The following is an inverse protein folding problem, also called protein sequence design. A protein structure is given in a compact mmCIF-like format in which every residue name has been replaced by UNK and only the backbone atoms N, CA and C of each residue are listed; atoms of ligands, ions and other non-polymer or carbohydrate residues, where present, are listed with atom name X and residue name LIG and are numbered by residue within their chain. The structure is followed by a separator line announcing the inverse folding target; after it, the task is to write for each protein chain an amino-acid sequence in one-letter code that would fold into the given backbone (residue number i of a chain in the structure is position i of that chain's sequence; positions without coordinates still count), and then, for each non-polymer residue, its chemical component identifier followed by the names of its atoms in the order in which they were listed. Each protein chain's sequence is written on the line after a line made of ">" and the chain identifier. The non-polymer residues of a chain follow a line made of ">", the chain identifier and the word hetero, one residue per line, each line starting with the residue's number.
data_IF_890186365563
#
_entry.id   IF_890186365563
#
_cell.length_a   1.000
_cell.length_b   1.000
_cell.length_c   1.000
_cell.angle_alpha   90.00
_cell.angle_beta   90.00
_cell.angle_gamma   90.00
#
_symmetry.space_group_name_H-M   'P 1'
#
loop_
_entity.id
_entity.type
_entity.pdbx_description
1 polymer ?
#
# COMPACT_ATOMS: atom_id res chain seq x y z
N UNK A 1 -29.61 9.35 36.26
CA UNK A 1 -29.81 8.68 35.43
C UNK A 1 -28.78 9.64 33.99
N UNK A 2 -27.99 9.89 33.80
CA UNK A 2 -27.23 10.03 32.57
C UNK A 2 -25.68 10.00 33.09
N UNK A 3 -25.47 8.79 32.34
CA UNK A 3 -23.90 8.01 32.34
C UNK A 3 -23.46 8.71 31.30
N UNK A 4 -21.61 9.48 32.05
CA UNK A 4 -20.96 10.46 30.90
C UNK A 4 -20.45 9.31 29.91
N UNK A 5 -20.75 9.41 28.58
CA UNK A 5 -20.04 8.74 27.65
C UNK A 5 -18.64 9.38 27.61
N UNK A 6 -17.69 8.79 28.27
CA UNK A 6 -16.40 9.17 28.65
C UNK A 6 -15.74 8.18 27.19
N UNK A 7 -16.16 8.47 26.19
CA UNK A 7 -15.30 8.02 24.97
C UNK A 7 -13.65 8.46 25.02
N UNK A 8 -13.02 7.89 26.01
CA UNK A 8 -11.38 8.19 26.35
C UNK A 8 -11.19 7.39 25.07
N UNK A 9 -10.51 7.74 23.72
CA UNK A 9 -9.96 7.39 22.94
C UNK A 9 -8.28 6.71 23.01
N UNK A 10 -8.59 4.88 23.51
CA UNK A 10 -7.09 4.43 24.32
C UNK A 10 -6.27 4.95 22.45
N UNK A 11 -5.31 6.10 22.66
CA UNK A 11 -4.46 6.46 21.62
C UNK A 11 -3.51 6.85 22.33
N UNK A 12 -2.14 6.43 22.52
CA UNK A 12 -0.92 7.23 22.68
C UNK A 12 -0.90 7.97 21.90
N UNK A 13 -0.52 9.29 21.50
CA UNK A 13 -0.23 10.38 20.65
C UNK A 13 -0.72 9.95 19.20
N UNK A 14 -1.52 10.79 18.53
CA UNK A 14 -1.55 10.32 16.97
C UNK A 14 0.20 10.73 16.85
N UNK A 15 0.57 9.77 15.82
CA UNK A 15 2.08 10.00 15.30
C UNK A 15 1.84 11.22 14.18
N UNK A 16 2.17 12.09 14.63
CA UNK A 16 1.74 13.21 13.70
C UNK A 16 2.70 13.10 12.37
N UNK A 17 4.14 12.52 12.43
CA UNK A 17 4.38 12.35 11.63
C UNK A 17 4.07 11.30 10.36
N UNK A 18 3.28 10.18 10.73
CA UNK A 18 2.81 9.46 9.88
C UNK A 18 1.59 9.94 8.98
N UNK A 19 0.82 10.85 9.65
CA UNK A 19 -0.34 11.56 9.34
C UNK A 19 0.20 12.61 8.23
N UNK A 20 1.34 13.26 8.56
CA UNK A 20 2.40 14.25 7.26
C UNK A 20 2.77 13.39 6.27
N UNK A 21 3.31 12.15 6.32
CA UNK A 21 4.01 11.13 5.22
C UNK A 21 2.47 10.32 4.73
N UNK A 22 1.31 10.29 4.96
CA UNK A 22 0.20 9.99 4.35
C UNK A 22 -0.13 11.07 3.38
N UNK A 23 -0.57 12.53 4.22
CA UNK A 23 -0.17 13.62 3.21
C UNK A 23 0.41 13.50 2.40
N UNK A 24 1.52 13.91 2.01
CA UNK A 24 2.52 13.44 0.91
C UNK A 24 2.36 12.65 0.19
N UNK A 25 2.01 10.77 0.41
CA UNK A 25 1.37 10.22 -0.11
C UNK A 25 0.48 10.86 -1.10
N UNK A 26 -0.19 11.02 -0.57
CA UNK A 26 -1.84 11.41 -1.28
C UNK A 26 -1.64 12.77 -2.23
N UNK A 27 -0.78 13.72 -2.07
CA UNK A 27 -0.18 14.24 -2.71
C UNK A 27 0.28 14.29 -4.41
N UNK A 28 1.17 13.46 -3.59
CA UNK A 28 2.42 12.71 -4.73
C UNK A 28 1.23 11.74 -5.95
N UNK A 29 0.49 11.05 -5.39
CA UNK A 29 -0.74 10.20 -6.03
C UNK A 29 -1.38 11.21 -7.11
N UNK A 30 -2.14 11.89 -6.19
CA UNK A 30 -2.68 12.92 -7.29
C UNK A 30 -1.74 13.54 -8.28
N UNK A 31 -0.74 14.35 -7.98
CA UNK A 31 0.24 15.17 -9.08
C UNK A 31 0.23 13.80 -10.13
N UNK A 32 1.15 13.20 -9.68
CA UNK A 32 0.94 11.73 -10.47
C UNK A 32 -0.17 11.08 -11.62
N UNK A 33 -1.71 11.55 -11.38
CA UNK A 33 -2.67 10.80 -12.33
C UNK A 33 -2.92 12.01 -12.91
N UNK A 34 -2.82 13.37 -12.29
CA UNK A 34 -2.84 15.02 -12.75
C UNK A 34 -2.26 14.61 -14.47
N UNK A 35 -0.62 14.49 -13.66
CA UNK A 35 0.60 14.26 -15.27
C UNK A 35 -0.20 13.25 -16.03
N UNK A 36 -0.33 12.03 -15.75
CA UNK A 36 -0.35 10.84 -16.43
C UNK A 36 -1.77 11.70 -17.58
N UNK A 37 -2.95 12.18 -17.37
CA UNK A 37 -3.65 12.55 -17.73
C UNK A 37 -3.33 13.86 -18.97
N UNK A 38 -2.13 14.50 -18.54
CA UNK A 38 -2.11 15.92 -19.02
C UNK A 38 -0.75 15.68 -20.24
N UNK A 39 0.11 14.65 -19.50
CA UNK A 39 1.66 14.42 -20.37
C UNK A 39 0.76 13.47 -21.93
N UNK A 40 -0.19 13.23 -21.99
CA UNK A 40 -1.20 12.55 -23.48
C UNK A 40 -0.71 13.80 -24.23
N UNK A 41 -1.19 15.08 -23.70
CA UNK A 41 -0.77 16.41 -24.60
C UNK A 41 0.15 17.14 -24.63
N UNK A 42 1.09 16.85 -23.86
CA UNK A 42 2.07 17.70 -23.51
C UNK A 42 3.52 16.59 -23.30
N UNK A 43 4.93 17.51 -24.51
CA UNK A 43 5.92 16.86 -23.45
C UNK A 43 6.39 17.90 -22.63
N UNK A 44 6.94 16.82 -21.30
CA UNK A 44 7.04 17.61 -20.27
C UNK A 44 8.25 17.63 -19.92
N UNK A 45 9.50 17.41 -20.04
CA UNK A 45 10.89 17.10 -20.30
C UNK A 45 11.15 16.68 -18.87
N UNK A 46 12.35 17.32 -18.52
CA UNK A 46 12.66 16.76 -16.80
C UNK A 46 11.53 16.68 -15.85
N UNK A 47 10.43 16.90 -15.81
CA UNK A 47 9.42 17.36 -15.03
C UNK A 47 8.91 15.76 -15.36
N UNK A 48 9.43 14.88 -16.39
CA UNK A 48 8.71 13.33 -16.16
C UNK A 48 9.40 12.50 -15.33
N UNK A 49 10.45 12.82 -14.44
CA UNK A 49 10.93 12.46 -13.54
C UNK A 49 10.35 12.41 -12.44
N UNK A 50 9.95 13.83 -12.32
CA UNK A 50 9.34 14.07 -10.90
C UNK A 50 8.10 13.41 -11.17
N UNK A 51 7.64 13.21 -11.85
CA UNK A 51 6.44 12.62 -12.07
C UNK A 51 6.29 11.04 -11.96
N UNK A 52 7.39 10.78 -12.38
CA UNK A 52 7.86 9.16 -11.89
C UNK A 52 7.84 8.74 -10.65
N UNK A 53 8.52 10.06 -10.16
CA UNK A 53 8.56 9.99 -8.51
C UNK A 53 6.97 9.76 -7.81
N UNK A 54 6.48 10.62 -8.24
CA UNK A 54 5.08 11.06 -7.42
C UNK A 54 4.06 9.69 -7.63
N UNK A 55 4.36 8.57 -8.78
CA UNK A 55 3.75 7.74 -8.25
C UNK A 55 3.94 6.45 -7.01
N UNK A 56 5.71 7.12 -6.36
CA UNK A 56 6.11 6.14 -5.13
C UNK A 56 5.18 6.49 -4.23
N UNK A 57 4.28 7.53 -3.76
CA UNK A 57 3.57 8.07 -3.16
C UNK A 57 2.50 6.91 -2.66
N UNK A 58 2.32 5.72 -3.75
CA UNK A 58 1.13 4.46 -3.63
C UNK A 58 1.83 3.81 -3.17
N UNK A 59 3.54 3.19 -2.70
CA UNK A 59 4.37 2.61 -2.88
C UNK A 59 4.38 2.65 -0.91
N UNK A 60 4.68 4.10 -1.04
CA UNK A 60 4.30 4.47 0.70
C UNK A 60 3.20 4.55 1.02
N UNK A 61 2.39 4.14 0.95
CA UNK A 61 1.09 3.88 1.08
C UNK A 61 0.60 2.40 1.46
N UNK A 62 1.40 1.43 0.67
CA UNK A 62 1.43 -0.12 1.20
C UNK A 62 2.34 -0.57 1.73
N UNK A 63 3.94 0.51 2.58
CA UNK A 63 4.36 0.21 3.22
C UNK A 63 3.90 0.67 4.82
N UNK A 64 2.86 1.88 4.78
CA UNK A 64 2.90 2.59 5.91
C UNK A 64 1.39 1.63 6.04
N UNK A 65 0.63 1.47 5.48
CA UNK A 65 -0.21 0.49 5.77
C UNK A 65 0.57 -1.41 6.10
N UNK A 66 0.93 -1.34 6.13
CA UNK A 66 1.95 -3.16 6.55
C UNK A 66 2.47 -2.83 8.05
N UNK A 67 3.19 -1.31 7.97
CA UNK A 67 3.75 -0.80 9.15
C UNK A 67 2.13 -0.55 10.49
N UNK A 68 1.53 0.27 10.48
CA UNK A 68 0.46 1.00 10.64
C UNK A 68 -0.77 -0.69 11.41
N UNK A 69 -0.92 -1.38 10.49
CA UNK A 69 -1.75 -2.14 10.78
C UNK A 69 -1.30 -3.69 11.43
N UNK A 70 0.35 -3.96 11.05
CA UNK A 70 0.72 -4.86 12.09
C UNK A 70 1.34 -4.95 13.31
N UNK A 71 1.90 -3.53 13.27
CA UNK A 71 2.34 -2.82 14.62
C UNK A 71 1.32 -3.37 16.06
N UNK A 72 0.09 -2.97 15.85
CA UNK A 72 -0.36 -3.76 17.56
C UNK A 72 -0.81 -4.67 17.53
N UNK A 73 -0.35 -6.08 16.64
CA UNK A 73 -0.62 -7.30 16.75
C UNK A 73 0.85 -7.39 16.97
N UNK A 74 1.94 -6.91 16.86
CA UNK A 74 3.28 -7.47 17.30
C UNK A 74 3.88 -6.64 18.72
N UNK A 75 3.31 -6.13 18.69
CA UNK A 75 2.95 -5.22 19.96
C UNK A 75 2.25 -6.08 21.13
N UNK A 76 0.80 -6.80 20.81
CA UNK A 76 0.44 -7.23 21.84
C UNK A 76 1.23 -8.76 22.30
N UNK A 77 1.93 -9.41 20.88
CA UNK A 77 2.23 -10.42 20.81
C UNK A 77 4.13 -10.39 22.48
N UNK A 78 4.52 -9.23 22.03
CA UNK A 78 5.91 -9.49 22.74
C UNK A 78 5.52 -8.87 23.91
N UNK A 79 4.62 -7.99 24.00
CA UNK A 79 4.01 -7.71 25.58
C UNK A 79 2.87 -8.86 26.35
N UNK A 80 2.56 -10.06 25.81
CA UNK A 80 1.86 -10.81 26.54
C UNK A 80 0.43 -10.54 26.39
N UNK A 81 0.62 -9.08 25.41
CA UNK A 81 -1.48 -8.84 26.02
C UNK A 81 -2.35 -9.38 24.87
N UNK A 82 -3.53 -9.36 25.38
CA UNK A 82 -4.30 -9.98 24.37
C UNK A 82 -4.47 -8.91 23.19
N UNK A 83 -4.97 -9.56 21.83
CA UNK A 83 -4.53 -9.63 20.50
C UNK A 83 -5.75 -8.28 20.45
N UNK A 84 -5.48 -7.05 19.81
CA UNK A 84 -6.67 -6.50 19.08
C UNK A 84 -7.60 -7.77 18.57
N UNK A 85 -9.00 -7.05 18.53
CA UNK A 85 -10.58 -7.46 18.22
C UNK A 85 -10.20 -7.56 17.36
N UNK A 86 -10.63 -8.79 16.20
CA UNK A 86 -10.96 -8.57 14.44
C UNK A 86 -11.86 -8.12 14.30
N UNK A 87 -12.91 -7.92 15.17
CA UNK A 87 -14.67 -7.35 14.15
C UNK A 87 -14.47 -6.33 14.20
N UNK A 88 -13.92 -5.66 15.35
CA UNK A 88 -13.32 -3.87 15.82
C UNK A 88 -12.56 -3.40 14.37
N UNK A 89 -11.51 -4.35 14.29
CA UNK A 89 -10.27 -3.96 13.47
C UNK A 89 -11.13 -3.78 12.15
N UNK A 90 -11.76 -5.19 11.55
CA UNK A 90 -12.52 -4.69 10.39
C UNK A 90 -13.83 -3.75 10.06
N UNK A 91 -14.59 -3.56 11.11
CA UNK A 91 -15.55 -2.29 10.76
C UNK A 91 -14.86 -1.18 11.10
N UNK A 92 -13.54 -1.08 11.52
CA UNK A 92 -13.15 0.58 11.86
C UNK A 92 -12.48 0.83 10.02
N UNK A 93 -11.55 -0.69 9.18
CA UNK A 93 -11.04 -0.38 8.43
C UNK A 93 -12.22 -0.24 7.06
N UNK A 94 -13.14 -1.26 7.56
CA UNK A 94 -14.41 -0.63 6.20
C UNK A 94 -14.95 0.57 6.35
N UNK A 95 -15.36 1.53 7.46
CA UNK A 95 -15.86 2.59 7.82
C UNK A 95 -15.21 3.50 7.53
N UNK A 96 -13.46 3.64 7.35
CA UNK A 96 -12.48 4.25 6.46
C UNK A 96 -12.48 4.77 5.13
N UNK A 97 -12.66 3.40 4.37
CA UNK A 97 -12.69 3.80 2.82
C UNK A 97 -13.85 3.32 2.23
N UNK A 98 -15.19 2.46 2.59
CA UNK A 98 -16.10 1.95 1.63
C UNK A 98 -16.97 3.49 1.80
N UNK A 99 -17.39 3.91 2.75
CA UNK A 99 -18.41 5.20 2.83
C UNK A 99 -17.51 6.53 1.55
N UNK A 100 -15.96 6.37 1.77
CA UNK A 100 -15.76 7.98 0.56
C UNK A 100 -15.58 6.95 -1.18
N UNK A 101 -15.28 5.69 -1.03
CA UNK A 101 -15.27 5.89 -2.17
C UNK A 101 -16.81 4.76 -3.18
N UNK A 102 -17.51 4.94 -1.99
CA UNK A 102 -18.95 4.93 -2.73
C UNK A 102 -19.26 6.00 -3.33
N UNK A 103 -19.13 7.10 -2.38
CA UNK A 103 -19.58 8.53 -2.80
C UNK A 103 -19.14 8.48 -4.04
N UNK A 104 -17.90 8.49 -3.78
CA UNK A 104 -17.07 8.69 -5.56
C UNK A 104 -17.23 7.57 -6.57
N UNK A 105 -17.58 6.54 -6.34
CA UNK A 105 -17.57 5.86 -6.99
C UNK A 105 -19.25 6.01 -8.10
N UNK A 106 -20.22 6.32 -6.90
CA UNK A 106 -21.56 6.45 -7.71
C UNK A 106 -21.43 7.95 -7.83
N UNK A 107 -20.61 8.98 -7.88
CA UNK A 107 -20.92 10.41 -8.61
C UNK A 107 -20.05 10.57 -9.83
N UNK A 108 -18.81 9.66 -9.93
CA UNK A 108 -18.01 9.60 -11.17
C UNK A 108 -18.77 8.54 -12.13
N UNK A 109 -19.29 7.40 -11.44
CA UNK A 109 -19.49 6.00 -12.66
C UNK A 109 -20.99 6.10 -13.18
N UNK A 110 -21.81 6.90 -11.82
CA UNK A 110 -22.99 6.92 -12.17
C UNK A 110 -23.61 7.71 -12.82
N UNK A 111 -23.37 8.87 -12.16
CA UNK A 111 -23.77 10.30 -12.28
C UNK A 111 -23.08 11.25 -13.47
N UNK A 112 -21.91 11.04 -13.58
CA UNK A 112 -20.98 12.06 -14.64
C UNK A 112 -20.68 11.30 -15.23
N UNK A 113 -20.12 9.69 -15.46
CA UNK A 113 -19.60 9.22 -16.28
C UNK A 113 -18.43 9.30 -17.02
N UNK A 114 -17.80 9.74 -16.01
CA UNK A 114 -16.00 9.88 -15.96
C UNK A 114 -15.45 9.14 -15.52
N UNK A 115 -15.55 7.56 -16.24
CA UNK A 115 -15.09 6.50 -15.55
C UNK A 115 -14.32 5.60 -16.56
N UNK A 116 -13.53 4.57 -16.09
CA UNK A 116 -13.24 3.77 -17.33
C UNK A 116 -14.30 2.40 -17.95
N UNK A 117 -14.52 2.20 -19.11
CA UNK A 117 -16.02 1.23 -19.75
C UNK A 117 -15.04 -0.17 -19.22
N UNK A 118 -13.82 0.14 -19.81
CA UNK A 118 -13.00 -1.29 -20.14
C UNK A 118 -11.32 -1.17 -19.61
N UNK A 119 -10.74 -1.83 -19.92
CA UNK A 119 -9.31 -1.98 -19.13
C UNK A 119 -8.60 -0.91 -19.73
N UNK A 120 -7.62 -0.72 -18.68
CA UNK A 120 -6.50 0.66 -19.08
C UNK A 120 -6.08 0.90 -20.42
N UNK A 121 -5.75 -0.44 -21.09
CA UNK A 121 -5.07 -0.29 -23.06
C UNK A 121 -6.11 -0.02 -23.79
N UNK A 122 -7.58 0.48 -23.31
CA UNK A 122 -7.98 0.66 -24.71
C UNK A 122 -8.03 2.36 -24.71
N UNK A 123 -7.18 2.87 -23.78
CA UNK A 123 -6.95 4.16 -24.03
C UNK A 123 -7.75 5.01 -23.02
N UNK A 124 -7.93 6.46 -23.18
CA UNK A 124 -8.56 7.41 -22.59
C UNK A 124 -9.56 8.62 -23.59
N UNK A 125 -9.86 7.61 -24.52
CA UNK A 125 -10.26 7.94 -25.63
C UNK A 125 -11.90 8.13 -24.90
N UNK A 126 -12.90 8.69 -25.64
CA UNK A 126 -14.21 8.76 -25.66
C UNK A 126 -14.99 7.93 -25.43
N UNK A 127 -13.96 6.44 -26.47
CA UNK A 127 -15.09 5.69 -26.40
C UNK A 127 -14.80 4.21 -25.39
N UNK A 128 -13.62 4.66 -24.08
CA UNK A 128 -13.56 3.94 -22.99
C UNK A 128 -13.76 4.69 -21.80
N UNK A 129 -14.28 6.26 -22.01
CA UNK A 129 -14.86 6.81 -20.90
C UNK A 129 -15.88 7.31 -20.97
N UNK A 130 -16.73 6.60 -20.28
CA UNK A 130 -18.75 6.99 -19.80
C UNK A 130 -19.08 6.10 -18.17
N UNK A 131 -20.80 6.01 -18.26
CA UNK A 131 -21.65 5.51 -17.37
C UNK A 131 -21.19 4.59 -17.63
N UNK A 132 -21.11 3.72 -16.24
CA UNK A 132 -21.11 2.52 -16.14
C UNK A 132 -22.57 1.63 -16.00
N UNK A 133 -23.24 1.09 -17.10
CA UNK A 133 -24.21 0.66 -17.48
C UNK A 133 -24.62 -1.12 -17.05
N UNK A 134 -23.41 -1.48 -17.22
CA UNK A 134 -23.66 -3.26 -16.82
C UNK A 134 -23.93 -3.61 -15.06
N UNK A 135 -24.72 -4.09 -14.85
CA UNK A 135 -25.33 -4.02 -13.74
C UNK A 135 -24.21 -5.17 -12.89
N UNK A 136 -23.56 -6.19 -13.78
CA UNK A 136 -22.60 -6.88 -12.87
C UNK A 136 -21.17 -6.07 -12.61
N UNK A 137 -21.06 -5.36 -13.48
CA UNK A 137 -19.71 -4.85 -13.87
C UNK A 137 -19.95 -3.37 -12.47
N UNK A 138 -20.96 -2.79 -12.10
CA UNK A 138 -21.09 -2.34 -11.04
C UNK A 138 -21.23 -2.51 -10.16
N UNK A 139 -21.98 -3.81 -9.52
CA UNK A 139 -21.71 -4.87 -7.98
C UNK A 139 -20.32 -5.00 -8.21
N UNK A 140 -19.67 -5.26 -8.95
CA UNK A 140 -18.06 -6.22 -9.38
C UNK A 140 -17.29 -4.52 -8.84
N UNK A 141 -17.50 -3.27 -9.10
CA UNK A 141 -16.80 -2.25 -8.88
C UNK A 141 -17.12 -2.07 -7.22
N UNK A 142 -18.58 -1.93 -7.02
CA UNK A 142 -19.52 -1.43 -5.72
C UNK A 142 -18.31 -2.53 -4.39
N UNK A 143 -18.52 -3.93 -4.78
CA UNK A 143 -18.41 -5.23 -3.83
C UNK A 143 -16.46 -4.89 -4.11
N UNK A 144 -15.39 -4.11 -4.65
CA UNK A 144 -14.21 -4.37 -4.91
C UNK A 144 -13.49 -5.25 -5.26
N UNK A 145 -14.52 -5.95 -6.18
CA UNK A 145 -14.10 -7.70 -6.87
C UNK A 145 -14.02 -7.66 -8.28
N UNK A 146 -13.54 -6.50 -8.59
CA UNK A 146 -13.94 -5.99 -10.23
C UNK A 146 -12.12 -6.17 -10.57
N UNK A 147 -11.42 -5.86 -10.15
CA UNK A 147 -9.70 -6.89 -10.50
C UNK A 147 -9.90 -7.79 -10.16
N UNK A 148 -10.33 -9.15 -9.65
CA UNK A 148 -9.99 -9.90 -9.45
C UNK A 148 -10.58 -10.85 -10.88
N UNK A 149 -11.40 -10.37 -11.83
CA UNK A 149 -12.35 -10.55 -13.08
C UNK A 149 -11.58 -9.98 -14.30
N UNK A 150 -10.44 -10.60 -15.45
CA UNK A 150 -9.80 -10.03 -16.07
C UNK A 150 -10.97 -8.97 -16.92
N UNK A 151 -12.09 -9.32 -17.23
CA UNK A 151 -12.80 -8.30 -18.41
C UNK A 151 -12.82 -7.43 -17.59
N UNK A 152 -12.96 -7.00 -16.08
CA UNK A 152 -13.41 -5.85 -15.20
C UNK A 152 -11.92 -5.15 -14.89
N UNK A 153 -11.04 -5.75 -14.89
CA UNK A 153 -9.77 -5.43 -14.86
C UNK A 153 -9.30 -4.02 -15.18
N UNK A 154 -9.30 -2.35 -14.25
CA UNK A 154 -9.35 -1.11 -14.22
C UNK A 154 -10.60 -0.46 -14.89
N UNK A 155 -11.67 -1.74 -14.77
CA UNK A 155 -13.03 -0.77 -15.35
C UNK A 155 -13.18 -0.05 -13.93
N UNK A 156 -14.63 1.22 -14.30
CA UNK A 156 -14.88 2.22 -13.18
C UNK A 156 -13.82 2.66 -13.00
N UNK A 157 -13.10 3.20 -11.46
CA UNK A 157 -12.72 4.01 -10.72
C UNK A 157 -10.68 3.14 -10.80
N UNK A 158 -10.07 3.28 -11.80
CA UNK A 158 -8.76 2.79 -12.34
C UNK A 158 -7.58 2.56 -11.32
N UNK A 159 -7.83 3.73 -10.12
CA UNK A 159 -6.72 4.07 -9.13
C UNK A 159 -7.20 3.09 -7.89
N UNK A 160 -8.55 2.42 -7.98
CA UNK A 160 -9.33 1.25 -7.31
C UNK A 160 -8.81 0.43 -7.05
N UNK A 161 -8.05 -0.28 -7.89
CA UNK A 161 -7.27 -1.10 -7.43
C UNK A 161 -6.19 -1.78 -6.55
N UNK A 162 -5.60 -0.68 -6.07
CA UNK A 162 -4.70 0.11 -4.69
C UNK A 162 -5.50 -0.34 -3.40
N UNK A 163 -7.25 0.06 -3.60
CA UNK A 163 -7.95 -0.69 -2.60
C UNK A 163 -8.33 -1.80 -2.57
N UNK A 164 -8.36 -2.35 -3.66
CA UNK A 164 -9.10 -4.03 -3.70
C UNK A 164 -7.41 -4.89 -2.63
N UNK A 165 -6.25 -4.17 -3.28
CA UNK A 165 -5.21 -5.02 -2.66
C UNK A 165 -5.20 -4.50 -1.70
N UNK A 166 -5.55 -3.17 -0.61
CA UNK A 166 -5.44 -3.22 0.69
C UNK A 166 -6.41 -3.96 1.38
N UNK A 167 -7.85 -3.46 1.14
CA UNK A 167 -9.02 -5.25 1.59
C UNK A 167 -8.44 -6.37 1.87
N UNK A 168 -8.27 -6.77 0.71
CA UNK A 168 -7.38 -7.83 0.53
C UNK A 168 -6.25 -8.46 2.01
N UNK A 169 -5.23 -7.46 1.69
CA UNK A 169 -4.47 -7.77 2.84
C UNK A 169 -5.24 -7.56 4.54
N UNK A 170 -6.17 -6.77 4.60
CA UNK A 170 -6.94 -6.78 5.87
C UNK A 170 -7.38 -7.87 6.35
N UNK A 171 -7.64 -8.99 4.98
CA UNK A 171 -8.05 -10.72 5.16
C UNK A 171 -6.60 -11.10 5.89
N UNK A 172 -5.99 -11.19 5.19
CA UNK A 172 -4.63 -11.45 5.15
C UNK A 172 -3.66 -11.42 6.09
N UNK A 173 -4.17 -10.26 6.81
CA UNK A 173 -3.24 -10.01 7.91
C UNK A 173 -3.42 -10.51 9.46
N UNK A 174 -4.81 -10.77 9.99
CA UNK A 174 -4.89 -11.46 11.24
C UNK A 174 -4.79 -12.97 10.81
N UNK A 175 -4.57 -13.64 9.63
CA UNK A 175 -3.87 -15.32 9.58
C UNK A 175 -2.78 -15.17 9.92
N UNK A 176 -1.60 -13.83 9.14
CA UNK A 176 -0.36 -13.44 9.60
C UNK A 176 -0.32 -13.48 10.95
N UNK A 177 -0.57 -12.86 12.08
CA UNK A 177 -0.65 -12.82 13.28
C UNK A 177 -0.84 -14.21 13.80
N UNK A 178 -2.17 -15.09 13.70
CA UNK A 178 -2.65 -15.91 14.26
C UNK A 178 -1.34 -17.65 13.35
N UNK A 179 -0.52 -17.18 12.55
CA UNK A 179 0.71 -18.15 12.48
C UNK A 179 1.67 -18.11 13.09
N UNK A 180 2.00 -16.84 13.56
CA UNK A 180 3.06 -16.18 14.20
C UNK A 180 3.04 -16.30 15.78
N UNK A 181 2.03 -16.39 16.24
CA UNK A 181 1.33 -17.52 18.09
C UNK A 181 1.25 -18.75 17.27
N UNK A 182 0.94 -19.29 16.63
CA UNK A 182 0.70 -20.50 16.55
C UNK A 182 2.27 -21.30 16.21
N UNK A 183 3.38 -20.64 15.60
CA UNK A 183 5.08 -20.93 15.55
C UNK A 183 5.45 -20.47 17.32
N UNK A 184 4.87 -19.23 17.63
CA UNK A 184 5.05 -19.40 19.29
C UNK A 184 4.93 -20.16 19.74
N UNK A 185 3.25 -20.78 19.67
CA UNK A 185 3.12 -21.77 20.83
C UNK A 185 3.74 -23.24 20.33
N UNK A 186 4.66 -23.76 19.40
CA UNK A 186 5.63 -24.63 18.82
C UNK A 186 6.55 -24.64 18.89
N UNK A 187 7.09 -22.95 20.08
CA UNK A 187 8.22 -23.19 20.31
C UNK A 187 9.38 -22.48 19.61
N UNK A 188 8.81 -21.82 18.28
CA UNK A 188 9.49 -21.04 18.17
C UNK A 188 9.71 -19.12 18.48
N UNK A 189 10.91 -18.84 18.45
CA UNK A 189 11.51 -17.53 19.06
C UNK A 189 10.46 -16.79 17.97
N UNK A 190 9.62 -15.35 19.57
CA UNK A 190 8.82 -14.52 19.31
C UNK A 190 9.13 -13.57 18.01
N UNK A 191 10.60 -13.16 17.82
CA UNK A 191 10.74 -12.59 16.84
C UNK A 191 10.92 -13.09 15.23
N UNK A 192 11.58 -14.48 15.53
CA UNK A 192 11.68 -15.40 14.15
C UNK A 192 10.17 -15.74 13.59
N UNK A 193 8.97 -15.84 14.72
CA UNK A 193 7.92 -16.37 14.39
C UNK A 193 7.37 -14.72 13.79
N UNK A 194 7.53 -13.58 13.96
CA UNK A 194 7.01 -12.47 13.80
C UNK A 194 7.09 -11.88 12.48
N UNK A 195 8.54 -11.98 12.07
CA UNK A 195 9.52 -12.12 10.93
C UNK A 195 8.93 -12.89 9.81
N UNK A 196 8.88 -14.23 10.15
CA UNK A 196 8.80 -15.48 8.92
C UNK A 196 7.75 -14.97 7.93
N UNK A 197 6.67 -14.44 8.02
CA UNK A 197 5.39 -13.95 7.29
C UNK A 197 5.53 -12.50 6.80
N UNK A 198 6.20 -11.58 6.92
CA UNK A 198 6.67 -10.49 6.40
C UNK A 198 7.94 -10.56 5.26
N UNK A 199 8.90 -11.37 6.19
CA UNK A 199 10.16 -11.90 4.70
C UNK A 199 9.51 -13.24 3.76
N UNK A 200 8.72 -13.62 3.99
CA UNK A 200 7.85 -14.39 2.96
C UNK A 200 7.21 -13.59 2.20
N UNK A 201 6.24 -12.69 2.48
CA UNK A 201 6.09 -11.26 1.89
C UNK A 201 6.94 -11.21 1.07
N UNK A 202 7.80 -10.53 1.55
CA UNK A 202 9.11 -9.78 0.54
C UNK A 202 9.44 -10.76 -0.43
N UNK A 203 9.80 -12.02 -0.25
CA UNK A 203 10.06 -13.03 -1.18
C UNK A 203 9.71 -13.22 -2.07
N UNK A 204 8.46 -13.15 -1.96
CA UNK A 204 6.98 -13.50 -3.16
C UNK A 204 6.95 -12.51 -4.04
N UNK A 205 6.89 -10.85 -3.39
CA UNK A 205 6.17 -10.19 -3.79
C UNK A 205 7.66 -9.86 -4.62
N UNK A 206 9.07 -9.56 -4.29
CA UNK A 206 10.28 -9.59 -5.28
C UNK A 206 10.35 -10.67 -5.89
N UNK A 207 9.66 -12.10 -6.37
CA UNK A 207 9.90 -13.24 -7.11
C UNK A 207 9.20 -12.54 -8.36
N UNK A 208 8.07 -12.32 -7.68
CA UNK A 208 6.69 -11.60 -9.24
C UNK A 208 7.05 -11.00 -9.45
N UNK A 209 7.55 -9.73 -9.20
CA UNK A 209 8.36 -8.25 -9.31
C UNK A 209 9.43 -8.82 -10.93
N UNK A 210 10.19 -9.33 -9.88
CA UNK A 210 11.55 -10.22 -11.53
C UNK A 210 10.48 -10.81 -12.46
N UNK A 211 10.10 -11.89 -12.31
CA UNK A 211 9.34 -12.22 -12.89
C UNK A 211 8.32 -11.83 -13.77
N UNK A 212 7.96 -11.06 -13.35
CA UNK A 212 6.98 -10.15 -14.16
C UNK A 212 7.88 -8.61 -15.64
N UNK A 213 9.14 -8.37 -15.12
CA UNK A 213 9.93 -7.70 -15.40
C UNK A 213 10.47 -8.68 -16.63
N UNK A 214 11.16 -9.93 -16.47
CA UNK A 214 11.68 -10.93 -17.48
C UNK A 214 10.89 -11.32 -18.32
N UNK A 215 9.60 -11.54 -18.12
CA UNK A 215 8.38 -11.48 -19.17
C UNK A 215 7.96 -10.35 -19.92
N UNK A 216 8.02 -8.91 -19.39
CA UNK A 216 7.80 -7.98 -19.97
C UNK A 216 8.83 -7.88 -21.23
N UNK A 217 10.37 -7.91 -20.94
CA UNK A 217 11.65 -7.64 -21.41
C UNK A 217 11.43 -8.62 -22.57
N UNK A 218 10.69 -9.87 -22.91
CA UNK A 218 10.56 -10.43 -23.87
C UNK A 218 9.56 -10.27 -25.11
N UNK A 219 8.92 -9.25 -24.47
CA UNK A 219 7.78 -8.81 -25.50
C UNK A 219 7.97 -7.89 -26.41
N UNK A 220 6.72 -7.74 -27.10
CA UNK A 220 6.58 -6.47 -28.05
C UNK A 220 5.91 -5.54 -26.86
N UNK A 221 6.11 -4.53 -27.30
CA UNK A 221 5.92 -2.83 -26.31
C UNK A 221 4.39 -2.75 -25.91
N UNK A 222 3.29 -3.56 -27.25
CA UNK A 222 1.98 -3.42 -26.73
C UNK A 222 1.42 -4.64 -26.26
N UNK A 223 2.09 -5.96 -26.44
CA UNK A 223 2.36 -7.07 -25.78
C UNK A 223 2.55 -7.23 -24.21
N UNK A 224 3.45 -5.88 -23.69
CA UNK A 224 3.66 -5.83 -22.70
C UNK A 224 2.95 -5.08 -21.66
N UNK A 225 2.11 -3.81 -22.44
CA UNK A 225 1.49 -3.20 -21.83
C UNK A 225 0.09 -3.86 -21.51
N UNK A 226 -0.27 -5.14 -22.62
CA UNK A 226 -1.75 -5.81 -22.32
C UNK A 226 -1.12 -6.83 -21.12
N UNK A 227 -0.16 -7.60 -21.10
CA UNK A 227 0.17 -8.45 -19.93
C UNK A 227 0.16 -7.37 -18.65
N UNK A 228 1.00 -6.24 -18.96
CA UNK A 228 1.11 -5.36 -18.07
C UNK A 228 -0.34 -4.71 -17.47
N UNK A 229 -1.50 -4.25 -17.98
CA UNK A 229 -2.30 -3.08 -17.96
C UNK A 229 -4.01 -3.42 -18.57
N UNK A 230 -3.68 -4.64 -19.42
CA UNK A 230 -4.94 -5.50 -20.30
C UNK A 230 -6.03 -6.14 -19.70
N UNK A 231 -7.09 -6.66 -20.19
CA UNK A 231 -7.75 -7.84 -19.75
C UNK A 231 -7.58 -8.90 -19.57
N UNK A 232 -6.45 -9.63 -18.90
CA UNK A 232 -5.70 -10.37 -18.81
C UNK A 232 -5.98 -11.21 -17.49
N UNK A 233 -5.07 -12.42 -17.07
CA UNK A 233 -4.95 -12.96 -16.02
C UNK A 233 -3.81 -12.35 -15.38
N UNK A 234 -2.75 -11.85 -16.04
CA UNK A 234 -1.22 -11.46 -15.90
C UNK A 234 -1.66 -9.95 -15.26
N UNK A 235 -2.73 -9.01 -15.76
CA UNK A 235 -2.90 -8.13 -15.10
C UNK A 235 -3.71 -7.93 -14.04
N UNK A 236 -4.32 -8.81 -13.85
CA UNK A 236 -5.12 -9.47 -12.60
C UNK A 236 -4.13 -9.34 -11.67
N UNK A 237 -3.42 -10.79 -11.64
CA UNK A 237 -2.13 -11.09 -11.01
C UNK A 237 -1.43 -10.09 -10.10
N UNK A 238 -0.76 -9.20 -11.77
CA UNK A 238 -0.01 -7.85 -11.31
C UNK A 238 -0.42 -7.03 -9.98
N UNK A 239 -1.47 -6.73 -9.80
CA UNK A 239 -2.27 -5.89 -9.04
C UNK A 239 -2.68 -6.87 -7.95
N UNK A 240 -2.63 -7.87 -7.84
CA UNK A 240 -3.54 -8.40 -6.69
C UNK A 240 -2.60 -8.56 -5.62
N UNK A 241 -2.20 -8.89 -4.27
CA UNK A 241 -2.31 -8.97 -2.99
C UNK A 241 -0.62 -9.12 -3.02
N UNK A 242 -0.94 -10.85 -4.00
CA UNK A 242 0.43 -11.45 -4.07
C UNK A 242 1.84 -10.32 -4.92
N UNK A 243 0.96 -9.79 -5.81
CA UNK A 243 2.66 -9.14 -6.45
C UNK A 243 2.71 -7.65 -5.60
N UNK A 244 2.12 -7.02 -4.61
CA UNK A 244 2.34 -6.25 -4.19
C UNK A 244 2.45 -6.64 -2.62
N UNK A 245 3.11 -7.93 -1.91
CA UNK A 245 3.52 -8.45 -0.82
C UNK A 245 4.72 -7.79 -0.24
N UNK A 246 5.14 -7.42 -1.01
CA UNK A 246 6.54 -7.22 -0.34
C UNK A 246 6.66 -5.53 0.17
N UNK A 247 5.85 -4.92 -0.52
CA UNK A 247 5.73 -3.58 -0.07
C UNK A 247 4.92 -3.42 1.48
N UNK A 248 4.15 -4.23 1.46
CA UNK A 248 3.24 -4.65 2.77
C UNK A 248 4.03 -5.33 3.65
N UNK A 249 5.15 -6.10 3.54
CA UNK A 249 5.83 -6.90 3.74
C UNK A 249 7.45 -5.94 4.34
N UNK A 250 7.98 -5.26 3.96
CA UNK A 250 8.62 -3.83 4.52
C UNK A 250 8.17 -3.15 5.57
N UNK A 251 6.64 -2.55 5.24
CA UNK A 251 6.07 -2.26 6.43
C UNK A 251 5.85 -2.96 7.61
N UNK A 252 5.83 -4.00 7.31
CA UNK A 252 5.55 -5.22 8.83
C UNK A 252 6.96 -5.41 9.33
N UNK A 253 8.10 -5.63 8.53
CA UNK A 253 9.55 -5.59 9.40
C UNK A 253 9.53 -4.19 9.70
N UNK A 254 9.52 -2.85 9.25
CA UNK A 254 9.50 -1.87 10.17
C UNK A 254 8.95 -1.82 11.51
N UNK A 255 7.36 -2.34 11.42
CA UNK A 255 6.53 -2.44 12.48
C UNK A 255 7.30 -3.45 13.87
N UNK A 256 7.74 -4.66 13.12
CA UNK A 256 8.46 -5.46 14.03
C UNK A 256 10.02 -4.87 14.70
N UNK A 257 10.54 -4.37 13.66
CA UNK A 257 11.89 -3.51 13.96
C UNK A 257 11.48 -2.18 15.05
N UNK A 258 10.43 -1.11 14.98
CA UNK A 258 10.03 0.00 15.61
C UNK A 258 9.90 -0.88 17.30
N UNK A 259 9.02 -1.46 17.17
CA UNK A 259 8.32 -2.72 18.67
C UNK A 259 9.45 -3.26 19.22
N UNK A 260 10.50 -3.91 18.74
CA UNK A 260 12.03 -4.79 19.48
C UNK A 260 12.42 -3.38 19.52
N UNK A 261 12.94 -2.24 19.39
CA UNK A 261 13.99 -1.34 19.76
C UNK A 261 13.30 -0.94 20.82
N UNK A 262 11.25 -0.13 20.88
CA UNK A 262 11.22 0.00 22.51
C UNK A 262 11.13 -1.14 23.00
N UNK A 263 10.94 -2.34 23.04
CA UNK A 263 11.10 -3.08 24.15
C UNK A 263 12.37 -3.55 25.03
N UNK A 264 13.57 -3.32 24.33
CA UNK A 264 14.48 -2.96 24.52
C UNK A 264 15.07 -1.77 25.49
N UNK A 265 14.05 -1.05 25.40
CA UNK A 265 14.01 0.23 26.60
C UNK A 265 15.34 1.65 25.55
N UNK A 266 15.11 1.27 24.20
CA UNK A 266 15.79 2.48 23.52
C UNK A 266 14.55 3.43 23.55
N UNK A 267 15.01 4.37 24.11
CA UNK A 267 14.22 5.69 24.44
C UNK A 267 14.62 6.96 23.33
N UNK A 268 16.13 6.87 22.77
CA UNK A 268 16.22 7.85 22.13
C UNK A 268 17.24 7.43 21.17
N UNK A 269 16.77 7.47 19.50
CA UNK A 269 17.76 7.60 18.05
C UNK A 269 18.44 8.95 17.81
N UNK A 270 19.39 8.80 17.83
CA UNK A 270 20.42 9.94 17.60
C UNK A 270 20.10 10.52 16.14
N UNK A 271 20.07 11.77 16.20
CA UNK A 271 19.40 12.55 14.95
C UNK A 271 20.62 12.23 13.47
N UNK A 272 21.63 12.04 13.83
CA UNK A 272 22.57 11.31 12.26
C UNK A 272 22.14 10.14 12.36
N UNK A 273 21.79 9.21 13.09
CA UNK A 273 21.08 7.93 12.54
C UNK A 273 19.88 7.93 11.53
N UNK A 274 18.70 9.18 11.97
CA UNK A 274 17.31 9.45 11.40
C UNK A 274 18.03 9.83 10.53
N UNK A 275 19.27 10.75 9.92
CA UNK A 275 19.65 11.74 9.02
C UNK A 275 20.34 10.88 8.10
N UNK A 276 21.44 9.49 8.54
CA UNK A 276 21.56 8.51 7.58
C UNK A 276 20.31 7.66 7.18
N UNK A 277 19.58 7.45 7.68
CA UNK A 277 18.43 6.74 7.10
C UNK A 277 17.41 7.07 6.12
N UNK A 278 17.45 8.67 6.13
CA UNK A 278 16.43 9.70 4.87
C UNK A 278 17.72 9.82 3.70
N UNK A 279 19.34 9.98 3.87
CA UNK A 279 20.03 9.86 3.00
C UNK A 279 20.12 8.78 2.49
N UNK A 280 20.03 7.47 2.89
CA UNK A 280 19.92 5.96 2.15
C UNK A 280 19.11 5.86 1.55
N UNK A 281 17.88 6.52 2.13
CA UNK A 281 16.21 6.27 1.25
C UNK A 281 16.70 7.07 -0.12
N UNK A 282 16.83 8.32 -0.01
CA UNK A 282 17.21 9.33 -1.38
C UNK A 282 18.04 8.06 -1.68
N UNK A 283 19.34 7.81 -1.58
CA UNK A 283 19.82 7.23 -2.61
C UNK A 283 19.38 6.01 -3.17
N UNK A 284 18.84 5.34 -2.44
CA UNK A 284 17.89 4.40 -2.70
C UNK A 284 16.81 4.70 -4.17
N UNK A 285 16.17 5.98 -3.61
CA UNK A 285 15.60 6.04 -4.39
C UNK A 285 16.08 6.27 -6.18
N UNK A 286 17.40 7.64 -5.81
CA UNK A 286 17.73 7.64 -6.94
C UNK A 286 17.93 6.54 -8.19
N UNK A 287 18.77 5.52 -7.16
CA UNK A 287 18.93 3.89 -8.29
C UNK A 287 17.84 3.72 -8.57
N UNK A 288 16.63 3.82 -7.85
CA UNK A 288 15.48 3.23 -8.09
C UNK A 288 14.93 3.87 -9.70
N UNK A 289 15.51 5.15 -9.68
CA UNK A 289 15.10 5.83 -11.22
C UNK A 289 15.61 5.02 -12.41
N UNK A 290 16.64 3.79 -12.44
CA UNK A 290 17.25 3.20 -13.68
C UNK A 290 16.64 1.71 -13.44
N UNK A 291 14.95 1.53 -12.95
CA UNK A 291 14.56 0.58 -13.13
C UNK A 291 13.05 0.82 -13.61
N UNK A 292 12.49 0.04 -14.60
CA UNK A 292 10.90 0.04 -15.27
C UNK A 292 10.48 -0.30 -13.91
N UNK A 293 8.46 -0.06 -14.18
CA UNK A 293 8.22 -0.96 -13.15
C UNK A 293 8.20 -2.56 -14.08
N UNK A 294 7.56 -3.22 -12.90
CA UNK A 294 7.30 -3.23 -11.25
C UNK A 294 8.30 -2.77 -10.45
N UNK A 295 9.69 -3.01 -10.79
CA UNK A 295 10.95 -3.29 -10.34
C UNK A 295 11.12 -1.76 -9.14
N UNK A 296 10.88 -0.65 -9.83
CA UNK A 296 11.11 0.56 -9.45
C UNK A 296 10.54 0.43 -8.15
N UNK A 297 8.79 0.22 -7.95
CA UNK A 297 7.97 -0.04 -6.36
C UNK A 297 8.99 -0.81 -5.71
N UNK A 298 9.10 -1.85 -6.09
CA UNK A 298 9.80 -2.68 -4.71
C UNK A 298 10.95 -1.86 -4.29
N UNK A 299 12.21 -1.11 -5.08
CA UNK A 299 13.37 -0.81 -4.26
C UNK A 299 12.56 0.81 -3.77
N UNK A 300 11.56 1.38 -4.05
CA UNK A 300 11.15 2.47 -3.88
C UNK A 300 10.51 2.01 -1.92
N UNK A 301 10.05 0.80 -2.06
CA UNK A 301 9.62 -0.15 -0.94
C UNK A 301 10.62 0.31 -0.10
N UNK A 302 11.71 -0.50 -0.53
CA UNK A 302 13.08 -0.08 0.52
C UNK A 302 12.84 1.31 1.31
N UNK A 303 13.37 1.95 0.18
CA UNK A 303 12.96 3.68 0.58
C UNK A 303 12.02 4.71 1.60
N UNK A 304 10.63 3.79 1.14
CA UNK A 304 9.59 4.52 2.00
C UNK A 304 9.92 3.96 3.20
N UNK A 305 10.23 2.14 3.80
CA UNK A 305 10.42 1.96 4.73
C UNK A 305 11.95 2.84 5.85
N UNK A 306 12.79 2.72 4.62
CA UNK A 306 13.75 3.65 6.31
C UNK A 306 13.55 5.03 6.14
N UNK A 307 12.72 5.37 5.22
CA UNK A 307 11.84 6.94 5.61
C UNK A 307 10.63 6.86 7.09
N UNK A 308 10.18 5.77 6.94
CA UNK A 308 9.35 5.24 7.91
C UNK A 308 10.05 5.32 9.20
N UNK A 309 11.38 4.63 9.42
CA UNK A 309 11.92 4.13 10.11
C UNK A 309 12.50 5.74 10.88
N UNK A 310 12.84 6.45 10.47
CA UNK A 310 13.43 7.54 10.68
C UNK A 310 12.35 8.83 10.99
N UNK A 311 10.84 8.62 10.47
CA UNK A 311 9.99 9.21 11.34
C UNK A 311 9.81 8.88 12.24
N UNK A 312 9.61 7.49 12.44
CA UNK A 312 8.68 7.03 14.50
C UNK A 312 10.06 6.79 15.10
N UNK A 313 10.93 6.70 14.83
CA UNK A 313 12.35 6.29 16.09
C UNK A 313 11.87 7.57 16.93
N UNK A 314 12.19 7.46 18.06
CA UNK A 314 11.94 8.17 18.84
C UNK A 314 13.11 8.96 18.67
N UNK A 315 13.01 10.06 18.91
CA UNK A 315 14.23 11.12 18.84
C UNK A 315 13.99 11.68 20.48
N UNK A 316 15.52 12.01 20.07
CA UNK A 316 16.32 12.82 21.38
C UNK A 316 15.37 13.96 22.22
N UNK A 317 14.92 15.11 21.52
CA UNK A 317 13.89 16.03 21.61
C UNK A 317 12.01 16.04 22.24
N UNK A 318 12.06 14.97 23.25
CA UNK A 318 10.94 15.28 24.19
C UNK A 318 11.60 14.92 25.28
N UNK A 319 11.99 16.19 26.16
CA UNK A 319 12.49 16.93 27.35
C UNK A 319 11.79 17.97 27.44
N UNK A 320 10.26 18.19 27.50
CA UNK A 320 9.75 19.65 27.38
C UNK A 320 9.34 19.26 29.26
#
# INVERSE_FOLDING_TARGET
>A
MQDTITVRPSWGRRLAGIEGLRGIAALSVMVYHLALTTSFQVQTGPLEILFSLCNQGLTLFFVLSGFLLYRPFVSAIVQGRQLPSIRRYAYNRLLRIYPAYIVIFVVTGLFVGSVYLHGSTHGFGPENIGRLTDPLKIAANVLLVHMFIPEYVMSGLPVSWSLTAEITFYFVLPLVAFLALWRIRKGSRKTAALVCAPLAMVIVGLGITLWASDAASRMSPIDAANFGFGQTGSAVFLRSFLAQADLFGYGMLAAVAVVVIHERGVERVQTRVKAALVLVAALIELLALEFARPVISTVSGVAAALVLLAVVLPSSRETT
#
